data_IF_056470141685
#
_entry.id   IF_056470141685
#
_cell.length_a   1.000
_cell.length_b   1.000
_cell.length_c   1.000
_cell.angle_alpha   90.00
_cell.angle_beta   90.00
_cell.angle_gamma   90.00
#
_symmetry.space_group_name_H-M   'P 1'
#
loop_
_entity.id
_entity.type
_entity.pdbx_description
1 polymer ?
#
# COMPACT_ATOMS: atom_id res chain seq x y z
N UNK A 1 11.15 8.61 -3.00
CA UNK A 1 9.64 8.80 -2.92
C UNK A 1 9.41 7.57 -4.05
N UNK A 2 8.18 6.84 -3.54
CA UNK A 2 7.63 6.11 -4.28
C UNK A 2 6.62 6.73 -5.10
N UNK A 3 7.45 6.72 -6.20
CA UNK A 3 6.24 7.55 -7.92
C UNK A 3 5.86 6.17 -8.40
N UNK A 4 4.56 5.64 -8.03
CA UNK A 4 4.16 4.69 -8.95
C UNK A 4 3.00 5.11 -10.43
N UNK A 5 3.69 5.63 -10.99
CA UNK A 5 3.25 5.42 -12.32
C UNK A 5 2.30 4.94 -13.04
N UNK A 6 0.78 4.78 -12.59
CA UNK A 6 0.30 3.80 -12.60
C UNK A 6 -0.60 4.07 -14.21
N UNK A 7 -0.21 3.52 -15.45
CA UNK A 7 -0.40 3.68 -16.46
C UNK A 7 -2.12 3.29 -16.92
N UNK A 8 -2.74 2.45 -16.21
CA UNK A 8 -3.94 1.70 -17.07
C UNK A 8 -4.66 3.01 -17.47
N UNK A 9 -6.03 2.66 -17.84
CA UNK A 9 -7.05 3.35 -18.99
C UNK A 9 -7.95 3.43 -17.81
N UNK A 10 -7.69 4.34 -16.41
CA UNK A 10 -8.55 3.92 -15.35
C UNK A 10 -9.72 5.44 -15.12
N UNK A 11 -11.27 4.90 -15.25
CA UNK A 11 -12.27 5.68 -15.17
C UNK A 11 -12.63 6.09 -13.70
N UNK A 12 -11.43 5.43 -13.00
CA UNK A 12 -11.62 5.79 -11.30
C UNK A 12 -10.56 6.18 -10.31
N UNK A 13 -9.66 6.95 -11.44
CA UNK A 13 -8.48 7.52 -11.16
C UNK A 13 -8.83 9.05 -10.24
N UNK A 14 -9.01 8.94 -9.06
CA UNK A 14 -8.61 9.88 -7.80
C UNK A 14 -7.29 11.15 -8.09
N UNK A 15 -7.55 11.63 -6.97
CA UNK A 15 -6.38 12.66 -6.91
C UNK A 15 -4.86 12.07 -6.50
N UNK A 16 -4.91 11.20 -6.76
CA UNK A 16 -3.35 10.36 -7.14
C UNK A 16 -2.86 10.03 -5.33
N UNK A 17 -3.66 10.24 -4.23
CA UNK A 17 -3.07 10.24 -2.90
C UNK A 17 -3.37 9.04 -2.56
N UNK A 18 -3.99 8.12 -2.67
CA UNK A 18 -4.39 6.89 -1.97
C UNK A 18 -3.22 6.06 -1.85
N UNK A 19 -2.31 5.83 -2.40
CA UNK A 19 -0.92 4.85 -2.13
C UNK A 19 -0.47 5.82 -0.93
N UNK A 20 0.13 6.92 -0.59
CA UNK A 20 0.63 7.65 -0.13
C UNK A 20 0.71 7.72 1.16
N UNK A 21 -1.28 7.98 1.55
CA UNK A 21 -2.06 7.81 2.70
C UNK A 21 -1.81 6.26 3.12
N UNK A 22 -1.78 5.15 1.93
CA UNK A 22 -2.07 3.73 2.67
C UNK A 22 -0.59 3.27 3.24
N UNK A 23 0.55 4.21 2.49
CA UNK A 23 1.68 3.51 3.13
C UNK A 23 2.19 4.21 4.45
N UNK A 24 1.38 5.49 4.47
CA UNK A 24 1.85 6.62 6.18
C UNK A 24 1.12 5.98 7.33
N UNK A 25 -0.34 5.19 6.75
CA UNK A 25 -0.84 4.62 7.69
C UNK A 25 -0.02 2.91 8.09
N UNK A 26 0.61 2.26 7.29
CA UNK A 26 1.15 1.25 7.46
C UNK A 26 2.22 1.01 8.37
N UNK A 27 2.81 2.13 7.79
CA UNK A 27 4.33 2.40 8.83
C UNK A 27 3.87 2.90 10.32
N UNK A 28 3.22 3.70 10.21
CA UNK A 28 2.65 4.23 11.49
C UNK A 28 1.96 3.27 12.59
N UNK A 29 1.67 2.03 11.69
CA UNK A 29 1.27 0.60 12.67
C UNK A 29 2.69 -0.48 12.33
N UNK A 30 3.67 -0.17 12.42
CA UNK A 30 4.62 -1.01 12.57
C UNK A 30 4.69 -1.89 11.50
N UNK A 31 3.90 -1.28 10.39
CA UNK A 31 3.72 -2.64 9.11
C UNK A 31 4.67 -2.40 8.09
N UNK A 32 4.72 -3.21 7.33
CA UNK A 32 5.47 -3.13 5.56
C UNK A 32 4.75 -2.94 4.84
N UNK A 33 4.91 -2.22 3.88
CA UNK A 33 4.41 -2.29 2.12
C UNK A 33 5.46 -2.28 1.74
N UNK A 34 5.31 -3.19 0.30
CA UNK A 34 6.21 -3.90 -0.69
C UNK A 34 5.35 -3.23 -2.06
N UNK A 35 6.60 -3.59 -3.20
CA UNK A 35 5.82 -3.04 -4.51
C UNK A 35 6.76 -4.35 -5.21
N UNK A 36 5.90 -5.26 -5.92
CA UNK A 36 6.95 -6.09 -6.56
C UNK A 36 6.21 -5.94 -7.94
N UNK A 37 7.07 -6.21 -8.70
CA UNK A 37 6.86 -5.70 -10.14
C UNK A 37 6.76 -6.71 -11.25
N UNK A 38 6.02 -7.41 -11.90
CA UNK A 38 5.61 -8.92 -12.42
C UNK A 38 5.21 -8.63 -13.71
N UNK A 39 5.98 -9.14 -14.45
CA UNK A 39 5.51 -9.37 -16.23
C UNK A 39 4.84 -8.53 -16.44
N UNK A 40 3.68 -8.81 -16.30
CA UNK A 40 2.15 -8.15 -16.32
C UNK A 40 1.18 -7.40 -15.71
N UNK A 41 2.40 -7.27 -14.93
CA UNK A 41 1.70 -5.65 -13.36
C UNK A 41 2.56 -5.71 -12.29
N UNK A 42 1.64 -5.17 -11.57
CA UNK A 42 2.14 -4.42 -9.97
C UNK A 42 1.32 -5.36 -8.86
N UNK A 43 2.43 -6.08 -7.90
CA UNK A 43 1.05 -6.26 -7.05
C UNK A 43 1.93 -5.30 -5.97
N UNK A 44 1.01 -5.31 -5.02
CA UNK A 44 1.35 -4.46 -3.76
C UNK A 44 1.18 -5.32 -2.56
N UNK A 45 2.01 -5.83 -1.85
CA UNK A 45 2.00 -6.43 -0.50
C UNK A 45 2.25 -5.99 0.64
N UNK A 46 1.28 -5.87 1.58
CA UNK A 46 1.61 -5.35 2.48
C UNK A 46 1.38 -6.32 3.69
N UNK A 47 1.81 -6.30 5.02
CA UNK A 47 2.50 -6.80 6.31
C UNK A 47 1.36 -5.76 6.89
N UNK A 48 1.41 -6.46 7.98
CA UNK A 48 0.69 -5.33 9.35
C UNK A 48 0.95 -6.26 10.67
N UNK A 49 1.29 -5.37 12.08
CA UNK A 49 1.49 -5.98 12.86
C UNK A 49 0.22 -6.91 13.49
N UNK A 50 -0.03 -7.82 13.75
CA UNK A 50 -0.60 -8.74 14.73
C UNK A 50 -0.59 -7.96 16.09
N UNK A 51 -1.97 -7.23 16.31
CA UNK A 51 -1.92 -6.75 17.81
C UNK A 51 -2.50 -8.10 18.37
N UNK A 52 -2.26 -8.78 19.75
CA UNK A 52 -2.64 -9.61 20.57
C UNK A 52 -3.29 -8.96 21.63
N UNK A 53 -4.60 -8.73 21.67
CA UNK A 53 -4.82 -8.79 22.87
C UNK A 53 -5.44 -9.46 23.69
N UNK A 54 -4.03 -9.21 25.07
CA UNK A 54 -4.85 -9.81 26.22
C UNK A 54 -6.16 -9.35 26.85
N UNK A 55 -7.34 -10.26 26.73
CA UNK A 55 -8.45 -9.42 28.04
C UNK A 55 -8.22 -9.28 29.27
N UNK A 56 -7.87 -7.53 29.72
CA UNK A 56 -7.80 -6.93 30.88
C UNK A 56 -9.53 -7.84 31.04
#
# INVERSE_FOLDING_TARGET
MFNCNFQGKNTKKGAGLGLSIMKDIILLNDGEIYLENRKDGLDIKMLFKKIDYENE
#
